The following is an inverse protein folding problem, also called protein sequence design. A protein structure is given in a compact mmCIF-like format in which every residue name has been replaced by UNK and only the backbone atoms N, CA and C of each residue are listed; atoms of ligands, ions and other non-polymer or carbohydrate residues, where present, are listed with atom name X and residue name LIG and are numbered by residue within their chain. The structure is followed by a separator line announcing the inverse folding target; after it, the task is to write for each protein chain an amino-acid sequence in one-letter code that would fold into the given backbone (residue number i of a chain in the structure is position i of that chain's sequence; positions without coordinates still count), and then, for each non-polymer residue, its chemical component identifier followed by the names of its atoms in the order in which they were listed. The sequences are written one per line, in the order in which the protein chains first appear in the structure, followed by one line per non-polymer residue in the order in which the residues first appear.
data_IF_864683402151
#
_entry.id   IF_864683402151
#
_cell.length_a   1.000
_cell.length_b   1.000
_cell.length_c   1.000
_cell.angle_alpha   90.00
_cell.angle_beta   90.00
_cell.angle_gamma   90.00
#
_symmetry.space_group_name_H-M   'P 1'
#
loop_
_entity.id
_entity.type
_entity.pdbx_description
1 polymer ?
#
# COMPACT_ATOMS: atom_id res chain seq x y z
N UNK A 1 9.35 -18.47 10.49
CA UNK A 1 8.77 -17.33 10.81
C UNK A 1 8.87 -16.09 9.39
N UNK A 2 8.40 -15.25 8.92
CA UNK A 2 8.64 -14.66 8.18
C UNK A 2 9.06 -12.89 8.19
N UNK A 3 9.70 -12.64 7.46
CA UNK A 3 10.48 -11.25 7.83
C UNK A 3 10.03 -10.19 6.92
N UNK A 4 9.55 -8.98 6.89
CA UNK A 4 8.69 -8.34 6.24
C UNK A 4 9.22 -7.01 6.33
N UNK A 5 8.84 -6.33 5.29
CA UNK A 5 9.21 -4.98 5.32
C UNK A 5 8.04 -4.01 4.36
N UNK A 6 7.74 -3.13 5.19
CA UNK A 6 6.49 -2.71 4.39
C UNK A 6 6.79 -0.64 4.14
N UNK A 7 6.82 -0.44 3.17
CA UNK A 7 6.94 0.87 3.34
C UNK A 7 5.81 2.06 3.34
N UNK A 8 5.67 2.71 3.71
CA UNK A 8 4.86 3.64 4.50
C UNK A 8 4.13 3.01 5.63
N UNK A 9 4.46 2.12 6.56
CA UNK A 9 3.83 1.70 7.77
C UNK A 9 3.33 2.02 8.64
N UNK A 10 3.85 3.51 8.75
CA UNK A 10 3.31 4.24 10.15
C UNK A 10 2.00 4.43 9.99
N UNK A 11 1.04 4.47 9.49
CA UNK A 11 -0.32 4.52 9.65
C UNK A 11 -1.46 3.72 8.42
N UNK A 12 -3.05 4.03 8.04
CA UNK A 12 -3.65 3.64 7.45
C UNK A 12 -3.54 1.88 7.14
N UNK A 13 -3.84 1.63 5.70
CA UNK A 13 -3.56 0.30 5.67
C UNK A 13 -1.95 -0.77 5.58
N UNK A 14 -0.82 0.67 5.65
CA UNK A 14 0.54 -0.39 5.98
C UNK A 14 0.72 -0.50 7.20
N UNK A 15 -0.03 0.24 8.11
CA UNK A 15 0.10 -0.06 9.66
C UNK A 15 -1.05 -1.03 9.78
N UNK A 16 -2.25 -1.32 9.76
CA UNK A 16 -3.22 -1.74 9.84
C UNK A 16 -2.80 -3.85 9.01
N UNK A 17 -1.84 -3.39 7.83
CA UNK A 17 -0.64 -4.63 7.52
C UNK A 17 0.60 -5.31 8.64
N UNK A 18 0.75 -4.14 9.11
CA UNK A 18 2.10 -4.33 9.59
C UNK A 18 2.20 -5.51 11.11
N UNK A 19 0.39 -4.59 11.45
CA UNK A 19 -0.63 -4.93 13.28
C UNK A 19 -0.52 -6.61 12.58
N UNK A 20 -1.18 -7.00 11.59
CA UNK A 20 -1.52 -7.95 10.94
C UNK A 20 -0.53 -9.18 10.41
N UNK A 21 0.52 -8.69 10.18
CA UNK A 21 1.46 -9.86 10.11
C UNK A 21 2.39 -10.36 11.76
N UNK A 22 2.49 -8.72 12.41
CA UNK A 22 2.98 -9.23 13.77
C UNK A 22 1.79 -10.04 14.36
N UNK A 23 0.53 -10.11 14.32
CA UNK A 23 -0.29 -10.95 14.84
C UNK A 23 0.00 -12.44 14.62
N UNK A 24 0.52 -13.00 13.17
CA UNK A 24 0.72 -14.17 12.71
C UNK A 24 2.00 -14.18 12.99
N UNK A 25 2.89 -13.74 13.98
CA UNK A 25 4.26 -14.11 14.62
C UNK A 25 5.38 -13.82 13.50
N UNK A 26 5.14 -12.85 12.50
CA UNK A 26 6.14 -12.30 11.53
C UNK A 26 6.89 -11.20 12.15
N UNK A 27 8.37 -11.26 11.68
CA UNK A 27 9.17 -9.86 12.25
C UNK A 27 8.83 -8.87 10.96
N UNK A 28 8.37 -7.53 11.49
CA UNK A 28 7.71 -6.67 10.61
C UNK A 28 9.72 -5.16 10.66
N UNK A 29 9.31 -4.83 9.20
CA UNK A 29 10.32 -3.57 9.33
C UNK A 29 9.36 -2.43 8.62
N UNK A 30 8.56 -1.18 9.33
CA UNK A 30 8.25 -0.94 8.87
C UNK A 30 8.86 0.73 8.41
N UNK A 31 9.07 1.26 7.65
CA UNK A 31 9.51 3.13 7.77
C UNK A 31 8.19 4.04 6.98
N UNK A 32 8.79 5.30 7.80
CA UNK A 32 8.36 6.33 7.18
C UNK A 32 9.25 7.49 7.06
N UNK A 33 9.02 8.86 6.67
CA UNK A 33 9.61 9.91 6.35
C UNK A 33 9.75 10.68 7.14
N UNK A 34 9.50 9.95 8.47
CA UNK A 34 10.05 10.81 10.01
C UNK A 34 11.44 10.06 10.31
N UNK A 35 12.03 10.71 10.92
CA UNK A 35 13.28 10.48 11.56
C UNK A 35 13.97 9.09 12.60
N UNK A 36 12.43 9.14 13.08
CA UNK A 36 11.85 8.10 13.95
C UNK A 36 10.41 8.01 14.04
N UNK A 37 9.60 6.93 14.74
CA UNK A 37 9.09 6.56 14.53
C UNK A 37 7.79 7.54 15.88
N UNK A 38 7.01 8.09 15.96
CA UNK A 38 6.04 8.71 16.26
C UNK A 38 6.12 7.74 17.77
N UNK A 39 5.41 8.88 18.96
CA UNK A 39 5.05 8.35 19.99
C UNK A 39 3.82 7.42 20.23
N UNK A 40 3.14 7.99 19.16
CA UNK A 40 1.45 7.08 19.23
C UNK A 40 1.69 5.92 18.33
N UNK A 41 2.55 5.95 17.58
CA UNK A 41 2.85 4.90 16.62
C UNK A 41 3.68 3.65 17.61
N UNK A 42 4.67 3.99 18.37
CA UNK A 42 5.76 3.22 19.62
C UNK A 42 4.50 2.76 20.49
N UNK A 43 3.72 3.21 20.99
CA UNK A 43 2.36 3.07 22.06
C UNK A 43 1.64 2.18 21.56
N UNK A 44 1.01 2.07 20.00
CA UNK A 44 0.41 1.47 19.61
C UNK A 44 1.22 -0.28 19.21
N UNK A 45 2.45 0.22 19.00
CA UNK A 45 3.02 -1.47 18.79
C UNK A 45 3.98 -1.64 19.80
N UNK A 46 3.77 -1.19 21.43
CA UNK A 46 4.44 -1.93 21.97
C UNK A 46 4.29 -3.14 22.47
N UNK A 47 2.87 -3.81 22.75
CA UNK A 47 2.88 -5.28 22.71
C UNK A 47 3.63 -6.12 21.72
N UNK A 48 4.36 -5.64 20.45
CA UNK A 48 5.10 -6.26 19.21
C UNK A 48 6.53 -5.98 19.79
N UNK A 49 6.89 -4.87 20.45
CA UNK A 49 8.33 -4.16 20.82
C UNK A 49 9.46 -5.24 20.18
N UNK A 50 9.36 -6.50 20.61
CA UNK A 50 10.34 -7.18 19.94
C UNK A 50 10.23 -8.14 18.74
N UNK A 51 9.66 -7.47 17.77
CA UNK A 51 8.45 -8.00 16.51
C UNK A 51 8.90 -7.35 15.50
N UNK A 52 9.02 -6.14 16.06
CA UNK A 52 9.01 -4.42 14.85
C UNK A 52 10.00 -4.15 15.16
N UNK A 53 10.63 -3.54 13.79
CA UNK A 53 11.42 -2.45 13.71
C UNK A 53 10.83 -1.25 12.61
N UNK A 54 11.09 -0.18 13.07
CA UNK A 54 11.57 1.17 12.45
C UNK A 54 12.78 1.37 11.82
N UNK A 55 12.14 1.72 10.57
CA UNK A 55 13.61 2.58 9.63
C UNK A 55 13.15 3.79 8.74
N UNK A 56 13.57 5.01 9.30
CA UNK A 56 13.16 6.18 8.35
C UNK A 56 13.84 5.80 6.89
N UNK A 57 13.10 6.04 5.80
CA UNK A 57 12.70 6.22 4.91
C UNK A 57 12.08 7.04 3.60
N UNK A 58 12.75 7.74 2.66
CA UNK A 58 11.92 8.66 1.48
C UNK A 58 12.05 7.69 0.53
N UNK A 59 10.99 6.83 0.17
CA UNK A 59 11.16 5.89 -0.97
C UNK A 59 11.30 6.79 -2.48
N UNK A 60 10.84 8.26 -2.54
CA UNK A 60 11.79 8.98 -3.36
C UNK A 60 13.20 8.51 -3.63
N UNK A 61 14.12 8.77 -2.45
CA UNK A 61 15.37 8.45 -2.85
C UNK A 61 15.79 6.78 -2.83
N UNK A 62 16.54 6.50 -4.32
CA UNK A 62 16.92 5.08 -4.12
C UNK A 62 17.82 4.67 -2.99
N UNK A 63 19.02 5.28 -2.35
CA UNK A 63 19.99 5.64 -1.59
C UNK A 63 19.34 4.70 -0.05
N UNK A 64 18.24 5.79 0.17
CA UNK A 64 17.49 5.42 1.30
C UNK A 64 16.53 4.34 1.76
N UNK A 65 16.24 3.96 0.54
CA UNK A 65 15.59 2.31 0.15
C UNK A 65 16.38 1.39 0.26
N UNK A 66 17.31 1.46 -0.22
CA UNK A 66 18.63 0.16 -0.15
C UNK A 66 19.22 0.58 1.31
N UNK A 67 19.35 1.75 1.99
CA UNK A 67 19.51 1.41 3.45
C UNK A 67 18.32 0.89 4.10
N UNK A 68 17.15 0.89 3.80
CA UNK A 68 16.18 0.18 4.47
C UNK A 68 16.37 -1.17 4.40
N UNK A 69 16.93 -1.66 3.31
CA UNK A 69 17.27 -3.28 3.20
C UNK A 69 18.27 -3.53 4.14
N UNK A 70 19.06 -2.77 3.78
CA UNK A 70 20.11 -3.04 4.91
C UNK A 70 20.14 -3.08 6.24
N UNK A 71 19.27 -1.99 6.68
CA UNK A 71 19.24 -2.23 8.08
C UNK A 71 18.06 -3.14 8.49
N UNK A 72 16.95 -3.77 7.54
CA UNK A 72 16.09 -4.72 7.75
C UNK A 72 16.79 -5.59 8.01
N UNK A 73 17.75 -6.43 6.99
CA UNK A 73 18.40 -7.36 6.61
C UNK A 73 19.41 -7.96 7.58
N UNK A 74 20.22 -6.73 8.04
CA UNK A 74 21.02 -6.64 9.35
C UNK A 74 20.10 -7.02 10.04
N UNK A 75 19.15 -6.36 11.18
CA UNK A 75 18.41 -6.72 11.89
C UNK A 75 18.00 -8.64 12.07
N UNK A 76 16.96 -8.71 10.96
CA UNK A 76 16.30 -9.75 10.71
C UNK A 76 17.07 -11.14 10.15
N UNK A 77 18.12 -10.78 9.51
CA UNK A 77 19.22 -11.51 9.07
C UNK A 77 18.58 -11.95 7.36
N UNK A 78 17.51 -11.88 6.89
CA UNK A 78 17.03 -12.16 5.46
C UNK A 78 15.57 -11.55 5.91
N UNK A 79 14.97 -11.14 4.67
CA UNK A 79 13.42 -10.32 4.19
C UNK A 79 13.12 -11.44 3.13
N UNK A 80 12.10 -12.00 3.92
CA UNK A 80 11.35 -12.51 2.90
C UNK A 80 9.66 -11.97 2.02
N UNK A 81 9.13 -10.87 2.53
CA UNK A 81 8.34 -9.55 1.52
C UNK A 81 8.90 -8.44 1.82
N UNK A 82 8.19 -7.94 0.73
CA UNK A 82 8.85 -6.91 0.19
C UNK A 82 7.65 -6.01 0.24
N UNK A 83 7.04 -5.37 0.94
CA UNK A 83 5.46 -4.57 0.69
C UNK A 83 5.65 -2.84 0.15
N UNK A 84 5.70 -3.06 -1.14
CA UNK A 84 5.19 -1.24 -1.71
C UNK A 84 4.29 -0.48 -1.14
N UNK A 85 4.13 0.44 -0.38
CA UNK A 85 2.46 0.66 0.01
C UNK A 85 2.54 2.37 -0.01
N UNK A 86 3.72 2.63 -0.04
CA UNK A 86 4.09 3.83 0.88
C UNK A 86 3.50 4.34 -0.70
N UNK A 87 2.53 5.74 -0.33
CA UNK A 87 1.74 6.74 -1.56
C UNK A 87 1.48 7.74 -0.91
N UNK A 88 1.18 8.75 -1.71
CA UNK A 88 0.55 10.27 -1.99
C UNK A 88 -0.34 10.57 -2.51
N UNK A 89 -1.70 11.13 -2.22
CA UNK A 89 -2.62 11.78 -3.18
C UNK A 89 -2.36 12.98 -3.66
N UNK A 90 -3.50 13.20 -4.45
CA UNK A 90 -3.15 15.04 -5.13
C UNK A 90 -4.36 15.65 -3.87
N UNK A 91 -4.38 16.65 -4.53
CA UNK A 91 -5.35 17.68 -4.25
C UNK A 91 -6.46 16.90 -5.71
N UNK A 92 -8.52 17.25 -4.83
CA UNK A 92 -8.75 17.06 -5.49
C UNK A 92 -9.37 17.84 -6.75
N UNK A 93 -8.66 18.44 -7.40
CA UNK A 93 -8.41 19.11 -8.74
C UNK A 93 -8.42 18.78 -10.26
N UNK A 94 -8.58 19.28 -11.33
CA UNK A 94 -8.84 19.37 -12.97
C UNK A 94 -7.58 19.23 -12.56
N UNK A 95 -6.97 17.59 -13.60
CA UNK A 95 -5.27 17.73 -14.14
C UNK A 95 -4.46 19.33 -14.79
N UNK A 96 -5.13 19.84 -15.12
CA UNK A 96 -4.74 20.77 -16.15
C UNK A 96 -4.52 22.27 -15.25
N UNK A 97 -5.11 22.04 -13.48
CA UNK A 97 -5.32 23.00 -12.88
C UNK A 97 -3.98 22.77 -11.89
N UNK A 98 -3.52 21.39 -11.48
CA UNK A 98 -2.65 20.83 -10.32
C UNK A 98 -1.29 21.39 -10.57
N UNK A 99 -0.89 21.80 -9.45
CA UNK A 99 0.47 22.36 -9.75
C UNK A 99 1.66 21.06 -9.92
N UNK A 100 2.80 21.48 -10.32
CA UNK A 100 3.64 20.86 -10.75
C UNK A 100 4.37 20.51 -9.73
N UNK A 101 4.19 20.92 -8.29
CA UNK A 101 4.78 20.34 -7.38
C UNK A 101 4.33 18.95 -6.64
N UNK A 102 2.80 19.02 -6.71
CA UNK A 102 1.99 18.21 -6.44
C UNK A 102 1.80 16.67 -8.01
N UNK A 103 2.14 17.09 -9.00
CA UNK A 103 2.84 16.21 -10.03
C UNK A 103 3.93 15.50 -9.77
N UNK A 104 4.91 16.12 -9.44
CA UNK A 104 6.05 15.51 -9.36
C UNK A 104 6.32 14.62 -7.90
N UNK A 105 5.39 15.71 -6.48
CA UNK A 105 5.35 14.82 -5.47
C UNK A 105 4.56 13.12 -5.76
N UNK A 106 3.55 13.25 -6.47
CA UNK A 106 2.71 11.74 -6.56
C UNK A 106 3.40 10.73 -7.58
N UNK A 107 4.03 11.18 -8.60
CA UNK A 107 5.01 10.70 -9.68
C UNK A 107 6.15 9.94 -8.81
N UNK A 108 6.91 10.37 -8.04
CA UNK A 108 8.12 10.23 -7.73
C UNK A 108 8.05 9.45 -6.23
N UNK A 109 6.80 9.74 -5.11
CA UNK A 109 6.05 8.74 -4.35
C UNK A 109 5.69 7.26 -4.72
N UNK A 110 4.59 7.59 -5.86
CA UNK A 110 3.77 6.45 -6.46
C UNK A 110 4.21 5.60 -6.95
N UNK A 111 5.09 6.11 -8.10
CA UNK A 111 5.83 5.30 -9.22
C UNK A 111 7.17 5.06 -8.92
N UNK A 112 7.71 6.47 -9.01
CA UNK A 112 9.57 5.87 -8.56
C UNK A 112 9.68 5.15 -7.58
N UNK A 113 8.98 5.68 -6.46
CA UNK A 113 9.03 4.88 -5.23
C UNK A 113 8.67 3.32 -5.00
N UNK A 114 7.80 2.84 -5.86
CA UNK A 114 7.67 1.34 -6.17
C UNK A 114 8.63 0.64 -7.16
N UNK A 115 8.84 1.64 -7.99
CA UNK A 115 10.14 1.29 -8.99
C UNK A 115 11.41 0.32 -8.05
N UNK A 116 11.52 2.15 -7.48
CA UNK A 116 13.27 1.46 -6.52
C UNK A 116 12.98 0.27 -5.70
N UNK A 117 12.07 0.79 -4.88
CA UNK A 117 11.68 -0.59 -3.75
C UNK A 117 11.42 -1.67 -4.38
N UNK A 118 10.73 -2.12 -5.82
CA UNK A 118 10.76 -3.15 -6.43
C UNK A 118 12.37 -3.96 -6.49
N UNK A 119 12.74 -2.54 -7.53
CA UNK A 119 14.15 -3.14 -7.98
C UNK A 119 15.26 -3.59 -6.85
N UNK A 120 15.21 -2.55 -5.32
CA UNK A 120 16.25 -3.13 -4.41
C UNK A 120 15.95 -4.49 -3.92
N UNK A 121 14.42 -4.67 -3.58
CA UNK A 121 14.15 -6.08 -3.33
C UNK A 121 14.13 -7.22 -4.30
N UNK A 122 14.09 -7.25 -5.47
CA UNK A 122 14.36 -8.27 -6.76
C UNK A 122 15.69 -8.63 -6.77
N UNK A 123 16.81 -7.44 -6.64
CA UNK A 123 17.89 -7.73 -6.36
C UNK A 123 18.54 -8.76 -5.60
N UNK A 124 18.16 -8.00 -4.03
CA UNK A 124 18.86 -8.89 -3.11
C UNK A 124 18.15 -10.19 -3.22
N UNK A 125 16.78 -10.30 -3.01
CA UNK A 125 16.08 -11.77 -3.04
C UNK A 125 16.42 -12.49 -4.26
N UNK A 126 16.60 -12.22 -5.34
CA UNK A 126 17.60 -13.27 -6.20
C UNK A 126 18.53 -13.71 -5.75
N UNK A 127 19.72 -13.01 -5.18
CA UNK A 127 20.65 -13.05 -4.67
C UNK A 127 20.65 -14.15 -3.08
N UNK A 128 19.93 -13.66 -2.33
CA UNK A 128 19.15 -14.48 -1.46
C UNK A 128 18.47 -16.25 -2.12
N UNK A 129 18.09 -16.24 -2.96
CA UNK A 129 17.36 -17.42 -3.64
C UNK A 129 15.84 -17.68 -2.99
N UNK A 130 15.06 -16.30 -2.60
CA UNK A 130 13.89 -16.43 -2.70
C UNK A 130 13.27 -15.10 -2.21
N UNK A 131 11.85 -14.85 -2.42
CA UNK A 131 11.27 -13.65 -2.04
C UNK A 131 9.88 -13.33 -2.45
N UNK A 132 9.21 -12.40 -1.82
CA UNK A 132 7.84 -12.27 -2.69
C UNK A 132 7.82 -10.20 -2.46
N UNK A 133 7.52 -9.89 -3.95
CA UNK A 133 7.19 -8.46 -3.91
C UNK A 133 6.27 -8.25 -3.99
N UNK A 134 5.13 -7.22 -3.44
CA UNK A 134 4.10 -6.98 -3.62
C UNK A 134 4.01 -5.42 -3.44
N UNK A 135 3.45 -4.75 -5.07
CA UNK A 135 2.85 -3.56 -4.79
C UNK A 135 1.30 -3.34 -4.58
N UNK A 136 1.09 -1.89 -3.90
CA UNK A 136 0.00 -1.87 -3.33
C UNK A 136 -0.64 -1.00 -4.73
N UNK A 137 -2.10 -1.27 -5.10
CA UNK A 137 -2.51 -0.99 -6.19
C UNK A 137 -3.95 0.65 -5.67
N UNK A 138 -4.58 0.81 -6.19
CA UNK A 138 -5.87 2.09 -5.91
C UNK A 138 -6.35 2.42 -7.15
N UNK A 139 -7.40 3.32 -6.94
CA UNK A 139 -8.29 4.26 -8.07
C UNK A 139 -7.48 4.14 -8.88
N UNK A 140 -8.10 3.54 -10.65
CA UNK A 140 -7.44 3.80 -11.78
C UNK A 140 -6.63 2.36 -12.01
N UNK A 141 -5.93 1.43 -11.18
CA UNK A 141 -5.27 0.43 -11.58
C UNK A 141 -6.36 -0.56 -12.45
N UNK A 142 -7.72 -0.24 -12.64
CA UNK A 142 -8.30 -1.45 -13.49
C UNK A 142 -9.03 -0.06 -14.58
N UNK A 143 -8.41 0.79 -15.15
CA UNK A 143 -9.06 1.33 -15.91
C UNK A 143 -10.78 2.23 -15.82
N UNK A 144 -10.47 2.63 -14.08
CA UNK A 144 -11.70 3.19 -13.86
C UNK A 144 -10.98 4.49 -13.97
N UNK A 145 -11.57 5.71 -14.74
CA UNK A 145 -11.70 7.37 -14.44
C UNK A 145 -12.19 7.67 -13.68
N UNK A 146 -11.45 8.60 -12.79
CA UNK A 146 -12.33 9.64 -11.55
C UNK A 146 -11.97 11.34 -12.03
N UNK A 147 -12.94 11.92 -12.16
CA UNK A 147 -12.49 13.35 -12.62
C UNK A 147 -11.87 13.74 -11.36
N UNK A 148 -10.90 14.86 -11.54
CA UNK A 148 -9.94 15.64 -10.23
C UNK A 148 -8.90 14.07 -9.53
N UNK A 149 -9.29 12.95 -10.43
CA UNK A 149 -8.12 12.30 -9.48
C UNK A 149 -7.21 11.61 -10.51
N UNK A 150 -6.99 12.12 -11.74
CA UNK A 150 -6.29 11.50 -12.70
C UNK A 150 -5.01 11.52 -12.59
N UNK A 151 -3.60 12.38 -12.07
CA UNK A 151 -2.78 12.07 -11.93
C UNK A 151 -2.47 10.71 -10.79
N UNK A 152 -3.40 10.65 -10.12
CA UNK A 152 -3.50 9.85 -9.08
C UNK A 152 -3.22 8.27 -9.85
N UNK A 153 -4.98 8.28 -10.49
CA UNK A 153 -5.17 7.69 -11.13
C UNK A 153 -3.79 6.54 -12.24
N UNK A 154 -3.27 7.60 -13.09
CA UNK A 154 -2.07 7.50 -13.89
C UNK A 154 -0.89 6.86 -12.98
N UNK A 155 -0.61 7.04 -12.39
CA UNK A 155 -0.11 6.63 -11.05
C UNK A 155 -0.38 4.94 -11.04
N UNK A 156 -1.44 4.59 -10.52
CA UNK A 156 -1.45 3.57 -10.23
C UNK A 156 -2.01 2.72 -11.18
N UNK A 157 -2.17 2.99 -12.64
CA UNK A 157 -2.13 2.18 -13.69
C UNK A 157 -0.78 1.80 -14.31
N UNK A 158 0.08 2.74 -13.61
CA UNK A 158 1.40 2.50 -14.54
C UNK A 158 1.57 1.55 -13.34
N UNK A 159 1.34 1.02 -11.97
CA UNK A 159 2.01 0.28 -11.12
C UNK A 159 1.50 -0.90 -11.52
N UNK A 160 0.04 -1.14 -11.80
CA UNK A 160 -0.31 -2.61 -12.58
C UNK A 160 0.74 -2.88 -13.61
N UNK A 161 0.71 -1.90 -15.03
CA UNK A 161 1.80 -2.20 -15.77
C UNK A 161 3.11 -2.98 -15.14
N UNK A 162 3.37 -2.16 -14.53
CA UNK A 162 5.11 -2.57 -14.31
C UNK A 162 5.38 -3.82 -13.67
N UNK A 163 4.42 -3.82 -12.54
CA UNK A 163 3.73 -5.16 -11.70
C UNK A 163 4.06 -6.78 -12.46
N UNK A 164 2.88 -6.35 -13.43
CA UNK A 164 2.83 -7.49 -14.64
C UNK A 164 4.43 -7.92 -14.91
N UNK A 165 4.90 -6.83 -15.56
CA UNK A 165 6.13 -6.53 -16.33
C UNK A 165 7.52 -7.47 -15.58
N UNK A 166 7.59 -6.98 -14.29
CA UNK A 166 8.21 -7.19 -13.31
C UNK A 166 8.39 -9.24 -13.06
N UNK A 167 7.07 -9.51 -12.99
CA UNK A 167 6.51 -10.84 -12.33
C UNK A 167 6.69 -11.52 -13.89
N UNK A 168 6.68 -10.81 -14.98
CA UNK A 168 7.25 -11.69 -16.27
C UNK A 168 8.64 -12.06 -16.58
N UNK A 169 9.82 -10.65 -16.11
CA UNK A 169 11.28 -10.72 -15.32
C UNK A 169 11.79 -11.95 -14.46
N UNK A 170 10.66 -12.04 -13.50
CA UNK A 170 10.85 -12.81 -12.22
C UNK A 170 10.58 -14.19 -12.55
N UNK A 171 9.66 -14.64 -13.86
CA UNK A 171 9.20 -16.01 -14.29
C UNK A 171 10.92 -16.89 -14.43
N UNK A 172 10.31 -18.15 -13.86
CA UNK A 172 11.77 -19.25 -13.59
C UNK A 172 12.23 -18.89 -12.49
N UNK A 173 12.33 -18.13 -11.94
CA UNK A 173 13.48 -17.05 -10.48
C UNK A 173 12.58 -17.62 -9.08
N UNK A 174 13.44 -17.91 -8.22
CA UNK A 174 12.82 -18.05 -6.66
C UNK A 174 12.07 -16.88 -6.28
N UNK A 175 11.58 -15.34 -7.18
CA UNK A 175 11.25 -14.45 -6.44
C UNK A 175 9.96 -14.24 -7.41
N UNK A 176 8.83 -13.90 -6.49
CA UNK A 176 7.36 -13.08 -7.06
C UNK A 176 7.62 -11.89 -6.79
N UNK A 177 6.73 -11.34 -8.13
CA UNK A 177 6.18 -9.93 -8.03
C UNK A 177 4.31 -10.04 -7.94
N UNK A 178 3.87 -9.33 -6.96
CA UNK A 178 2.21 -9.46 -7.24
C UNK A 178 1.60 -8.20 -6.94
N UNK A 179 0.29 -8.24 -6.84
CA UNK A 179 -0.26 -7.07 -6.95
C UNK A 179 -1.37 -7.12 -5.37
N UNK A 180 -1.49 -6.00 -4.88
CA UNK A 180 -2.38 -5.84 -3.90
C UNK A 180 -3.63 -4.70 -4.09
N UNK A 181 -4.95 -5.30 -4.24
CA UNK A 181 -6.13 -4.20 -4.73
C UNK A 181 -7.39 -3.73 -3.26
N UNK A 182 -6.95 -3.07 -2.79
CA UNK A 182 -7.89 -2.73 -1.37
C UNK A 182 -9.04 -2.11 -1.47
N UNK A 183 -9.59 -1.95 -2.40
CA UNK A 183 -10.47 -0.76 -2.64
C UNK A 183 -10.58 0.12 -1.77
N UNK A 184 -12.18 0.52 -1.46
CA UNK A 184 -12.24 1.75 -1.06
C UNK A 184 -11.87 1.33 0.63
N UNK A 185 -10.54 2.05 1.21
CA UNK A 185 -10.42 2.64 2.31
C UNK A 185 -10.15 3.54 3.39
N UNK A 186 -11.13 3.16 4.51
CA UNK A 186 -11.70 4.48 5.07
C UNK A 186 -10.13 5.00 5.66
N UNK A 187 -9.31 5.60 5.28
CA UNK A 187 -7.48 6.30 6.22
C UNK A 187 -7.72 7.64 5.70
N UNK A 188 -7.15 8.43 6.22
CA UNK A 188 -6.22 10.09 6.42
C UNK A 188 -6.12 10.26 4.73
N UNK A 189 -5.71 9.35 3.91
CA UNK A 189 -5.44 9.61 2.28
C UNK A 189 -6.66 9.38 1.87
N UNK A 190 -7.93 8.93 2.19
CA UNK A 190 -9.29 9.29 1.64
C UNK A 190 -9.94 10.59 2.31
N UNK A 191 -9.82 11.06 3.48
CA UNK A 191 -10.16 12.00 4.62
C UNK A 191 -9.68 13.16 4.53
N UNK A 192 -8.45 13.31 3.94
CA UNK A 192 -7.71 14.60 4.18
C UNK A 192 -7.27 14.52 2.79
N UNK A 193 -6.94 16.80 2.82
CA UNK A 193 -5.93 17.08 1.63
C UNK A 193 -4.52 16.56 1.98
N UNK A 194 -3.75 16.65 0.88
CA UNK A 194 -2.24 16.62 1.16
C UNK A 194 -1.63 17.92 2.51
N UNK A 195 -2.65 19.00 2.77
CA UNK A 195 -2.47 19.98 3.69
C UNK A 195 -2.76 19.49 5.03
N UNK A 196 -3.48 18.23 5.34
CA UNK A 196 -3.89 17.52 6.25
C UNK A 196 -4.89 18.36 6.97
N UNK A 197 -6.10 18.92 5.61
CA UNK A 197 -7.76 19.43 5.77
C UNK A 197 -8.20 18.36 5.76
N UNK A 198 -9.34 18.54 6.26
CA UNK A 198 -10.37 17.50 5.97
C UNK A 198 -11.10 17.64 3.92
N UNK A 199 -11.23 16.53 3.89
CA UNK A 199 -11.24 16.33 2.41
C UNK A 199 -12.39 17.05 2.07
N UNK A 200 -12.88 17.92 0.88
CA UNK A 200 -13.85 18.53 0.89
C UNK A 200 -14.64 17.34 -0.08
N UNK A 201 -14.60 16.14 -0.52
CA UNK A 201 -14.97 15.23 -1.03
C UNK A 201 -16.14 14.38 0.05
N UNK A 202 -15.96 14.81 1.14
CA UNK A 202 -16.27 14.14 2.49
C UNK A 202 -17.50 14.60 2.63
N UNK A 203 -17.84 15.88 1.78
CA UNK A 203 -19.28 16.15 1.72
C UNK A 203 -19.93 16.14 0.70
N UNK A 204 -19.57 15.57 -0.40
CA UNK A 204 -20.56 15.09 -1.33
C UNK A 204 -21.43 13.94 -1.02
N UNK A 205 -22.96 14.35 -1.15
CA UNK A 205 -23.43 12.85 -0.73
C UNK A 205 -23.20 11.75 -1.52
N UNK A 206 -23.38 11.98 -3.07
CA UNK A 206 -23.35 10.96 -3.99
C UNK A 206 -21.98 10.09 -3.13
N UNK A 207 -20.85 10.80 -3.20
CA UNK A 207 -19.45 9.80 -2.38
C UNK A 207 -19.82 9.11 -1.24
N UNK A 208 -20.00 9.92 -0.21
CA UNK A 208 -20.67 8.76 1.17
C UNK A 208 -21.76 7.85 0.83
N UNK A 209 -22.47 7.73 -0.10
CA UNK A 209 -23.32 7.08 -0.57
C UNK A 209 -22.66 6.11 -1.01
N UNK A 210 -21.90 6.13 -1.97
CA UNK A 210 -20.61 5.12 -2.61
C UNK A 210 -19.82 4.55 -1.15
N UNK A 211 -19.01 5.50 -0.92
CA UNK A 211 -18.16 4.72 0.04
C UNK A 211 -18.77 4.24 1.59
N UNK A 212 -19.89 4.71 1.80
CA UNK A 212 -20.56 3.81 2.96
C UNK A 212 -20.54 2.21 2.37
N UNK A 213 -21.51 1.86 1.44
CA UNK A 213 -21.85 0.82 0.70
C UNK A 213 -20.44 -0.01 0.36
N UNK A 214 -19.56 0.44 -0.60
CA UNK A 214 -18.56 0.01 -1.42
C UNK A 214 -16.87 -0.08 0.38
N UNK A 215 -16.76 1.03 0.59
CA UNK A 215 -15.35 1.08 1.54
C UNK A 215 -15.56 0.74 3.12
N UNK A 216 -14.89 -0.01 3.41
CA UNK A 216 -13.74 -0.54 4.34
C UNK A 216 -12.89 0.10 5.56
N UNK A 217 -12.94 -0.48 6.82
CA UNK A 217 -12.21 0.10 7.60
C UNK A 217 -10.27 -0.74 6.85
N UNK A 218 -9.46 -0.29 7.88
CA UNK A 218 -8.30 -0.69 6.84
C UNK A 218 -7.69 -2.01 7.56
N UNK A 219 -8.10 -2.21 8.57
CA UNK A 219 -7.75 -3.40 9.27
C UNK A 219 -8.67 -4.39 9.06
N UNK A 220 -9.47 -4.33 8.50
CA UNK A 220 -10.57 -5.22 7.77
C UNK A 220 -9.68 -5.97 6.23
N UNK A 221 -9.14 -5.09 5.49
CA UNK A 221 -8.80 -5.17 4.72
C UNK A 221 -7.41 -6.17 4.25
N UNK A 222 -6.48 -5.33 5.67
CA UNK A 222 -5.12 -5.96 6.26
C UNK A 222 -5.88 -7.49 6.70
N UNK A 223 -6.44 -7.81 7.27
CA UNK A 223 -7.30 -8.91 7.84
C UNK A 223 -7.56 -10.03 7.01
N UNK A 224 -7.35 -9.61 5.83
CA UNK A 224 -8.26 -10.23 4.16
C UNK A 224 -6.70 -10.83 3.60
N UNK A 225 -6.08 -9.51 3.25
CA UNK A 225 -4.74 -9.46 2.48
C UNK A 225 -3.83 -10.71 3.29
N UNK A 226 -3.19 -10.35 4.54
CA UNK A 226 -2.06 -11.24 5.12
C UNK A 226 -2.27 -13.08 4.95
N UNK A 227 -3.22 -13.33 5.49
CA UNK A 227 -3.15 -15.12 5.06
C UNK A 227 -3.13 -15.59 3.85
N UNK A 228 -3.30 -14.37 2.72
CA UNK A 228 -3.24 -14.53 1.69
C UNK A 228 -2.13 -14.41 0.86
N UNK A 229 -0.99 -13.50 1.33
CA UNK A 229 0.29 -13.18 1.40
C UNK A 229 0.75 -14.46 1.28
N UNK A 230 0.92 -14.71 2.65
CA UNK A 230 1.34 -15.48 3.84
C UNK A 230 1.38 -17.25 2.62
N UNK A 231 0.24 -17.26 2.24
CA UNK A 231 -0.33 -18.78 1.60
C UNK A 231 0.03 -18.80 0.07
N UNK A 232 0.64 -17.27 -0.70
CA UNK A 232 1.26 -17.28 -1.82
C UNK A 232 2.51 -17.85 -2.18
N UNK A 233 2.34 -18.68 -3.52
CA UNK A 233 3.41 -19.61 -4.14
C UNK A 233 2.95 -19.11 -5.49
N UNK A 234 2.36 -18.57 -6.25
CA UNK A 234 2.37 -17.81 -7.42
C UNK A 234 2.56 -16.28 -7.86
N UNK A 235 3.53 -16.49 -9.02
CA UNK A 235 3.80 -14.98 -9.51
C UNK A 235 2.92 -14.48 -10.14
N UNK A 236 2.95 -13.13 -10.38
CA UNK A 236 1.78 -12.75 -11.07
C UNK A 236 0.36 -12.94 -10.03
N UNK A 237 0.79 -13.30 -9.10
CA UNK A 237 -0.82 -12.88 -7.77
C UNK A 237 -1.46 -11.64 -7.72
N UNK A 238 -2.59 -11.80 -7.87
CA UNK A 238 -3.43 -10.59 -8.11
C UNK A 238 -4.48 -10.62 -6.15
N UNK A 239 -4.48 -10.43 -5.76
CA UNK A 239 -4.85 -10.72 -4.00
C UNK A 239 -6.31 -9.00 -4.45
N UNK A 240 -7.65 -8.99 -4.41
CA UNK A 240 -8.25 -8.14 -4.79
C UNK A 240 -9.23 -8.50 -3.59
N UNK A 241 -9.60 -7.38 -2.72
CA UNK A 241 -10.21 -6.94 -1.53
C UNK A 241 -11.57 -6.60 -1.97
N UNK A 242 -12.18 -5.61 -3.14
CA UNK A 242 -13.19 -5.56 -3.36
C UNK A 242 -13.67 -5.71 -5.16
N UNK A 243 -13.44 -7.34 -5.00
CA UNK A 243 -14.30 -7.57 -6.52
C UNK A 243 -15.10 -6.96 -6.83
N UNK A 244 -15.47 -7.14 -8.43
CA UNK A 244 -16.71 -6.75 -9.08
C UNK A 244 -17.81 -7.14 -9.08
N UNK A 245 -17.90 -8.63 -8.26
CA UNK A 245 -19.23 -8.97 -7.65
C UNK A 245 -19.57 -8.68 -6.14
N UNK A 246 -18.30 -8.54 -5.15
CA UNK A 246 -18.80 -8.19 -4.01
C UNK A 246 -19.32 -6.85 -4.34
N UNK A 247 -18.57 -5.84 -5.57
CA UNK A 247 -19.23 -4.33 -5.10
C UNK A 247 -20.66 -4.57 -5.75
N UNK A 248 -20.80 -5.25 -6.76
CA UNK A 248 -22.48 -5.22 -6.98
C UNK A 248 -23.36 -5.86 -6.21
N UNK A 249 -22.95 -7.23 -5.21
CA UNK A 249 -24.22 -7.25 -3.94
C UNK A 249 -23.76 -6.61 -3.28
N UNK A 250 -22.89 -5.90 -2.89
CA UNK A 250 -23.18 -4.39 -1.81
C UNK A 250 -23.70 -3.69 -2.41
N UNK A 251 -24.25 -3.16 -3.69
CA UNK A 251 -24.98 -2.48 -4.32
C UNK A 251 -26.31 -2.37 -4.18
N UNK A 252 -26.98 -3.81 -4.65
CA UNK A 252 -27.91 -4.59 -4.52
C UNK A 252 -28.54 -4.67 -3.08
N UNK A 253 -27.35 -4.73 -1.97
CA UNK A 253 -28.14 -4.76 -0.53
C UNK A 253 -28.20 -3.14 -0.10
N UNK A 254 -27.74 -2.57 -0.61
CA UNK A 254 -27.40 -0.72 0.14
C UNK A 254 -28.99 -0.42 0.26
N UNK A 255 -29.98 -0.70 -0.34
CA UNK A 255 -31.59 -0.36 0.34
C UNK A 255 -31.84 -1.15 1.70
N UNK A 256 -30.73 -2.04 1.83
CA UNK A 256 -31.84 -3.00 3.04
C UNK A 256 -30.80 -3.04 3.94
N UNK A 257 -29.16 -2.55 4.02
CA UNK A 257 -28.51 -2.85 5.08
C UNK A 257 -27.86 -1.26 4.58
N UNK A 258 -27.81 -0.56 5.90
CA UNK A 258 -27.99 0.61 6.28
C UNK A 258 -25.77 0.39 6.67
N UNK A 259 -25.03 0.63 5.99
CA UNK A 259 -23.98 0.96 6.33
C UNK A 259 -23.48 2.15 6.34
N UNK A 260 -22.58 2.41 7.84
CA UNK A 260 -22.71 3.69 8.03
C UNK A 260 -20.71 3.78 8.44
N UNK A 261 -20.57 3.91 7.57
CA UNK A 261 -18.48 4.64 7.47
C UNK A 261 -17.88 5.86 8.00
N UNK A 262 -18.64 6.23 7.06
CA UNK A 262 -18.33 8.04 7.23
C UNK A 262 -19.76 8.82 7.67
#
# INVERSE_FOLDING_TARGET
MKKVVITGGTRGIGLSMAKEFLKEGCKVTISGRGSRASEELVVELKPYENSYQYVACNVRNISEVEALWEEAAKHWGSIDIWVNNAGQNVPHEFSYNTEASYVDAVIDTNMKGVIYGSQVAAKHMLEQGYGQIWNMEGLGSNDMIQVKTILYGTTKRALTYFTKGLAKELKGTPVMAGLLSPGMVLTDFMTKTPEGETSPVLQNKSFQFIFNNLGDRPETVAAFFIPRILATRKNDAHIVWLTNAKSFLRMMKAPFVKRRLI
#
